data_IF_965742268044
#
_entry.id   IF_965742268044
#
_cell.length_a   1.000
_cell.length_b   1.000
_cell.length_c   1.000
_cell.angle_alpha   90.00
_cell.angle_beta   90.00
_cell.angle_gamma   90.00
#
_symmetry.space_group_name_H-M   'P 1'
#
loop_
_entity.id
_entity.type
_entity.pdbx_description
1 polymer ?
#
# COMPACT_ATOMS: atom_id res chain seq x y z
N UNK A 1 12.73 4.74 9.58
CA UNK A 1 11.51 4.47 9.17
C UNK A 1 11.62 5.30 7.69
N UNK A 2 11.97 4.13 6.85
CA UNK A 2 13.08 4.45 5.47
C UNK A 2 12.22 4.33 4.16
N UNK A 3 10.84 4.15 4.37
CA UNK A 3 9.98 4.13 3.01
C UNK A 3 9.35 5.63 2.71
N UNK A 4 9.71 5.98 1.28
CA UNK A 4 9.12 7.14 0.69
C UNK A 4 8.45 7.16 -0.06
N UNK A 5 7.22 7.62 -0.53
CA UNK A 5 6.71 7.52 -1.60
C UNK A 5 6.67 9.04 -2.33
N UNK A 6 6.85 9.02 -3.64
CA UNK A 6 6.85 10.26 -4.15
C UNK A 6 5.56 10.31 -5.35
N UNK A 7 5.13 11.34 -5.93
CA UNK A 7 4.13 11.50 -6.79
C UNK A 7 4.04 12.60 -7.10
N UNK A 8 4.01 12.42 -8.49
CA UNK A 8 4.32 13.81 -9.59
C UNK A 8 3.26 13.66 -10.76
N UNK A 9 2.61 14.71 -11.26
CA UNK A 9 1.94 14.61 -12.77
C UNK A 9 2.53 14.08 -13.92
N UNK A 10 4.02 14.08 -14.08
CA UNK A 10 4.90 13.92 -15.55
C UNK A 10 5.54 13.07 -15.15
N UNK A 11 5.67 12.26 -15.70
CA UNK A 11 6.85 11.19 -15.97
C UNK A 11 8.87 11.93 -16.24
N UNK A 12 8.41 13.05 -16.61
CA UNK A 12 9.91 13.76 -16.68
C UNK A 12 10.21 14.53 -14.96
N UNK A 13 8.82 14.93 -14.86
CA UNK A 13 9.07 15.58 -13.57
C UNK A 13 9.70 14.84 -12.30
N UNK A 14 9.34 13.32 -12.26
CA UNK A 14 9.46 12.22 -11.46
C UNK A 14 10.96 12.46 -11.62
N UNK A 15 11.53 11.72 -12.84
CA UNK A 15 12.77 11.34 -13.19
C UNK A 15 14.04 13.14 -12.53
N UNK A 16 13.41 14.15 -12.85
CA UNK A 16 13.90 15.24 -12.50
C UNK A 16 14.09 15.24 -10.71
N UNK A 17 12.86 14.88 -9.97
CA UNK A 17 12.75 14.49 -8.78
C UNK A 17 13.82 13.19 -8.16
N UNK A 18 13.55 12.20 -9.03
CA UNK A 18 14.30 11.14 -9.05
C UNK A 18 15.97 11.24 -8.49
N UNK A 19 16.39 11.93 -9.32
CA UNK A 19 17.70 12.56 -9.72
C UNK A 19 17.88 13.61 -8.38
N UNK A 20 17.88 14.95 -7.84
CA UNK A 20 17.89 15.45 -7.00
C UNK A 20 17.53 14.73 -5.44
N UNK A 21 16.76 13.79 -5.29
CA UNK A 21 16.35 12.88 -4.03
C UNK A 21 17.96 11.86 -3.63
N UNK A 22 18.59 11.22 -5.06
CA UNK A 22 19.71 10.42 -4.88
C UNK A 22 20.72 11.19 -4.66
N UNK A 23 21.09 12.82 -4.93
CA UNK A 23 22.29 13.30 -4.51
C UNK A 23 21.95 13.79 -3.25
N UNK A 24 21.08 14.22 -3.01
CA UNK A 24 20.53 14.16 -0.82
C UNK A 24 20.59 13.03 -0.45
N UNK A 25 20.13 12.08 -0.92
CA UNK A 25 20.55 10.92 -0.17
C UNK A 25 22.13 10.13 -0.15
N UNK A 26 23.19 10.18 -1.30
CA UNK A 26 24.31 10.48 -1.15
C UNK A 26 25.08 11.14 -0.30
N UNK A 27 24.51 12.79 -0.17
CA UNK A 27 24.83 13.71 0.98
C UNK A 27 25.18 12.97 2.03
N UNK A 28 23.99 12.71 2.47
CA UNK A 28 23.41 11.86 3.79
C UNK A 28 23.85 10.84 4.12
N UNK A 29 24.83 10.06 2.91
CA UNK A 29 25.57 8.89 3.03
C UNK A 29 25.05 7.80 2.86
N UNK A 30 23.67 7.68 2.85
CA UNK A 30 22.56 6.80 2.67
C UNK A 30 23.00 6.05 0.76
N UNK A 31 21.88 5.28 0.98
CA UNK A 31 21.56 4.48 -0.50
C UNK A 31 20.44 4.30 -0.72
N UNK A 32 19.41 3.86 -1.94
CA UNK A 32 18.31 3.73 -2.21
C UNK A 32 18.76 2.37 -2.62
N UNK A 33 17.95 1.04 -2.74
CA UNK A 33 17.64 -0.41 -2.51
C UNK A 33 16.77 -0.10 -4.08
N UNK A 34 17.32 -0.38 -5.09
CA UNK A 34 16.75 -0.54 -6.52
C UNK A 34 15.75 -1.53 -6.70
N UNK A 35 15.91 -2.65 -5.78
CA UNK A 35 15.11 -3.93 -6.19
C UNK A 35 14.33 -3.97 -4.93
N UNK A 36 14.25 -3.18 -4.22
CA UNK A 36 13.00 -2.85 -3.14
C UNK A 36 12.45 -1.32 -3.40
N UNK A 37 12.98 -0.65 -4.31
CA UNK A 37 12.11 0.65 -4.72
C UNK A 37 11.19 -0.07 -5.92
N UNK A 38 10.01 0.44 -6.38
CA UNK A 38 8.98 0.38 -7.36
C UNK A 38 8.36 1.79 -7.53
N UNK A 39 8.65 1.48 -9.24
CA UNK A 39 7.29 2.65 -9.80
C UNK A 39 6.01 1.97 -10.05
N UNK A 40 5.25 3.68 -10.81
CA UNK A 40 3.96 3.20 -11.22
C UNK A 40 3.51 4.47 -12.11
N UNK A 41 3.49 4.32 -13.21
CA UNK A 41 2.69 5.44 -13.83
C UNK A 41 0.94 4.86 -14.07
N UNK A 42 0.42 6.42 -14.10
CA UNK A 42 -1.10 6.13 -14.26
C UNK A 42 -1.45 7.11 -15.42
N UNK A 43 -2.22 6.58 -16.25
CA UNK A 43 -2.64 7.63 -17.22
C UNK A 43 -4.10 7.06 -17.54
N UNK A 44 -4.93 7.85 -17.36
CA UNK A 44 -6.29 7.78 -17.31
C UNK A 44 -6.82 6.63 -16.81
N UNK A 45 -6.39 6.57 -15.38
CA UNK A 45 -6.55 5.48 -14.75
C UNK A 45 -6.60 3.68 -15.42
N UNK A 46 -5.32 4.15 -15.76
CA UNK A 46 -4.70 2.69 -16.52
C UNK A 46 -3.10 2.70 -16.57
N UNK A 47 -2.82 1.55 -15.67
CA UNK A 47 -1.29 1.75 -15.44
C UNK A 47 -0.49 1.45 -16.78
N UNK A 48 0.44 1.99 -16.63
CA UNK A 48 1.37 1.89 -18.28
C UNK A 48 2.90 1.59 -17.99
N UNK A 49 2.85 0.45 -18.39
CA UNK A 49 4.31 0.11 -17.74
C UNK A 49 5.53 0.21 -19.13
N UNK A 50 5.04 1.56 -20.16
CA UNK A 50 6.32 1.99 -20.90
C UNK A 50 7.23 2.58 -20.58
N UNK A 51 6.55 3.43 -19.36
CA UNK A 51 8.02 4.14 -18.83
C UNK A 51 8.62 3.38 -17.48
N UNK A 52 9.78 3.44 -18.24
CA UNK A 52 11.37 2.91 -17.08
C UNK A 52 12.05 4.06 -15.99
N UNK A 53 12.32 3.85 -14.56
CA UNK A 53 12.85 4.86 -14.22
C UNK A 53 14.23 4.20 -13.52
N UNK A 54 15.45 4.86 -13.30
CA UNK A 54 16.59 3.70 -13.09
C UNK A 54 17.17 5.28 -11.53
N UNK A 55 17.60 4.35 -10.78
CA UNK A 55 17.90 4.89 -9.42
C UNK A 55 19.83 4.37 -9.50
N UNK A 56 20.87 4.96 -9.67
CA UNK A 56 22.08 4.66 -10.02
C UNK A 56 22.25 3.81 -10.59
N UNK A 57 21.70 4.29 -11.71
CA UNK A 57 21.92 3.46 -13.07
C UNK A 57 21.24 2.27 -13.15
N UNK A 58 20.39 1.99 -12.09
CA UNK A 58 19.65 0.40 -12.21
C UNK A 58 18.28 0.89 -12.51
N UNK A 59 17.95 -0.10 -13.25
CA UNK A 59 16.08 -0.20 -13.85
C UNK A 59 15.16 -0.37 -12.23
N UNK A 60 14.12 0.48 -12.00
CA UNK A 60 13.30 0.17 -10.96
C UNK A 60 12.51 -0.93 -11.46
N UNK A 61 12.33 -1.96 -10.45
CA UNK A 61 10.98 -2.57 -11.41
C UNK A 61 9.79 -2.05 -10.89
N UNK A 62 8.65 -2.76 -12.17
CA UNK A 62 7.23 -2.03 -12.39
C UNK A 62 6.36 -2.37 -10.86
N UNK A 63 5.12 -1.90 -10.94
CA UNK A 63 4.31 -2.50 -9.64
C UNK A 63 3.80 -3.25 -10.62
N UNK A 64 3.81 -3.80 -11.69
CA UNK A 64 3.01 -4.90 -12.93
C UNK A 64 4.26 -6.01 -13.19
N UNK A 65 4.98 -5.39 -13.04
CA UNK A 65 6.33 -7.00 -12.86
C UNK A 65 6.81 -7.49 -11.74
N UNK A 66 6.63 -6.88 -10.41
CA UNK A 66 6.51 -7.39 -9.38
C UNK A 66 5.70 -6.57 -8.28
N UNK A 67 5.01 -7.11 -7.96
CA UNK A 67 3.81 -6.58 -7.24
C UNK A 67 4.04 -6.04 -5.54
N UNK A 68 3.96 -4.75 -4.90
CA UNK A 68 4.45 -4.50 -4.04
C UNK A 68 3.87 -4.48 -2.58
N UNK A 69 3.87 -5.54 -1.56
CA UNK A 69 3.41 -5.10 -0.28
C UNK A 69 3.82 -3.94 0.33
N UNK A 70 2.50 -2.99 0.54
CA UNK A 70 3.01 -1.90 1.43
C UNK A 70 2.06 -1.41 2.48
N UNK A 71 2.13 -1.02 3.54
CA UNK A 71 1.60 -1.14 4.97
C UNK A 71 0.49 -2.32 5.41
N UNK A 72 1.02 -3.71 4.77
CA UNK A 72 0.33 -4.83 5.32
C UNK A 72 -0.60 -5.21 3.69
N UNK A 73 -0.61 -4.18 2.64
CA UNK A 73 -1.62 -4.07 1.54
C UNK A 73 -0.84 -4.35 0.23
N UNK A 74 -1.38 -5.26 -0.67
CA UNK A 74 -0.82 -5.89 -1.52
C UNK A 74 -1.21 -5.14 -3.15
N UNK A 75 -0.53 -3.87 -3.77
CA UNK A 75 -0.86 -3.43 -4.59
C UNK A 75 -0.59 -3.94 -6.31
N UNK A 76 -0.80 -4.34 -6.97
CA UNK A 76 -1.13 -5.03 -8.38
C UNK A 76 -1.60 -3.83 -9.58
N UNK A 77 -1.31 -4.27 -10.46
CA UNK A 77 -1.61 -3.44 -11.64
C UNK A 77 -2.92 -3.49 -12.10
N UNK A 78 -3.83 -3.87 -11.52
CA UNK A 78 -4.98 -3.83 -11.61
C UNK A 78 -5.94 -2.65 -10.88
N UNK A 79 -4.96 -2.16 -10.33
CA UNK A 79 -5.56 -1.14 -8.98
C UNK A 79 -7.00 -1.61 -8.34
N UNK A 80 -7.32 -2.73 -8.35
CA UNK A 80 -8.56 -3.03 -7.99
C UNK A 80 -8.70 -3.99 -6.57
N UNK A 81 -9.14 -3.48 -5.66
CA UNK A 81 -9.40 -4.01 -4.05
C UNK A 81 -10.43 -5.56 -4.13
N UNK A 82 -10.30 -5.96 -5.29
CA UNK A 82 -11.56 -6.94 -5.11
C UNK A 82 -10.53 -8.35 -4.51
N UNK A 83 -9.59 -8.52 -4.99
CA UNK A 83 -8.58 -9.34 -4.74
C UNK A 83 -8.17 -9.12 -3.13
N UNK A 84 -7.62 -8.19 -2.32
CA UNK A 84 -7.37 -7.69 -1.12
C UNK A 84 -9.01 -7.90 0.04
N UNK A 85 -9.86 -7.44 -0.82
CA UNK A 85 -11.28 -7.63 -0.36
C UNK A 85 -11.49 -9.29 0.22
N UNK A 86 -11.24 -9.86 -1.14
CA UNK A 86 -11.37 -11.73 -0.98
C UNK A 86 -10.44 -12.15 0.10
N UNK A 87 -8.99 -11.50 0.33
CA UNK A 87 -7.98 -12.37 1.14
C UNK A 87 -8.87 -11.68 2.23
N UNK A 88 -9.14 -10.68 2.65
CA UNK A 88 -9.66 -10.28 4.32
C UNK A 88 -10.86 -10.81 4.48
N UNK A 89 -11.67 -11.00 3.60
CA UNK A 89 -13.22 -11.86 3.84
C UNK A 89 -12.64 -13.48 4.12
N UNK A 90 -11.94 -13.99 3.71
CA UNK A 90 -10.87 -15.32 3.85
C UNK A 90 -10.42 -15.15 5.08
N UNK A 91 -9.93 -14.21 5.41
CA UNK A 91 -8.94 -14.23 6.77
C UNK A 91 -9.95 -14.23 8.09
N UNK A 92 -10.99 -13.58 7.29
CA UNK A 92 -11.89 -13.27 8.99
C UNK A 92 -12.59 -14.40 9.17
N UNK A 93 -13.30 -15.43 8.08
CA UNK A 93 -13.89 -16.26 7.93
C UNK A 93 -12.97 -17.49 9.05
N UNK A 94 -11.77 -17.25 8.03
CA UNK A 94 -10.73 -18.00 9.43
C UNK A 94 -11.02 -18.41 10.77
N UNK A 95 -10.52 -16.29 11.44
CA UNK A 95 -10.53 -16.18 12.60
C UNK A 95 -12.55 -16.41 13.32
N UNK A 96 -12.81 -16.34 12.74
CA UNK A 96 -14.13 -16.66 12.95
C UNK A 96 -15.10 -17.48 13.38
N UNK A 97 -14.38 -18.85 12.57
CA UNK A 97 -14.20 -20.29 12.85
C UNK A 97 -13.44 -20.70 13.88
N UNK A 98 -12.52 -20.14 13.89
CA UNK A 98 -11.52 -20.11 15.51
C UNK A 98 -12.25 -19.50 16.73
N UNK A 99 -12.55 -18.69 16.63
CA UNK A 99 -13.32 -18.43 17.94
C UNK A 99 -14.38 -18.71 18.16
N UNK A 100 -15.41 -19.62 17.09
CA UNK A 100 -16.20 -20.31 17.65
C UNK A 100 -15.83 -21.79 18.14
N UNK A 101 -14.92 -22.27 17.80
CA UNK A 101 -14.30 -23.55 18.32
C UNK A 101 -13.49 -23.23 19.05
N UNK A 102 -13.47 -22.23 20.02
CA UNK A 102 -12.72 -22.07 21.34
C UNK A 102 -13.58 -22.28 22.44
N UNK A 103 -14.50 -23.12 22.40
CA UNK A 103 -15.00 -23.40 23.56
C UNK A 103 -15.64 -22.15 24.69
N UNK A 104 -14.96 -21.01 24.35
CA UNK A 104 -15.40 -19.75 25.16
C UNK A 104 -16.86 -19.26 25.26
N UNK A 105 -17.48 -18.66 26.69
CA UNK A 105 -18.92 -18.55 26.62
C UNK A 105 -19.03 -17.49 25.76
N UNK A 106 -20.60 -16.98 25.27
CA UNK A 106 -21.18 -16.74 24.55
C UNK A 106 -20.40 -14.85 24.69
N UNK A 107 -20.59 -14.13 26.00
CA UNK A 107 -19.79 -13.44 26.33
C UNK A 107 -18.71 -12.51 26.36
N UNK A 108 -17.47 -13.30 25.84
CA UNK A 108 -15.83 -13.62 25.54
C UNK A 108 -16.13 -13.32 24.29
N UNK A 109 -16.98 -14.29 23.09
CA UNK A 109 -17.05 -14.34 21.93
C UNK A 109 -17.61 -12.77 21.25
N UNK A 110 -18.80 -12.36 22.31
CA UNK A 110 -18.71 -11.14 21.38
C UNK A 110 -17.33 -10.23 21.64
N UNK A 111 -17.04 -9.94 22.99
CA UNK A 111 -15.89 -9.40 23.59
C UNK A 111 -14.84 -9.33 22.76
N UNK A 112 -14.20 -10.18 22.15
CA UNK A 112 -13.31 -10.90 21.27
C UNK A 112 -13.76 -9.84 19.90
N UNK A 113 -14.92 -9.91 19.47
CA UNK A 113 -15.42 -9.60 17.64
C UNK A 113 -14.42 -7.81 17.85
N UNK A 114 -15.59 -7.66 19.30
CA UNK A 114 -15.16 -6.29 19.30
C UNK A 114 -13.99 -5.30 19.47
N UNK A 115 -13.29 -6.25 20.19
CA UNK A 115 -11.44 -5.49 20.49
C UNK A 115 -10.44 -6.08 18.98
N UNK A 116 -10.87 -7.27 18.93
CA UNK A 116 -10.02 -7.88 17.94
C UNK A 116 -9.75 -7.45 16.23
N UNK A 117 -11.47 -7.68 15.53
CA UNK A 117 -11.74 -7.68 14.91
C UNK A 117 -12.19 -5.45 14.16
N UNK A 118 -13.00 -5.10 15.06
CA UNK A 118 -13.53 -3.68 14.25
C UNK A 118 -12.41 -2.89 13.88
N UNK A 119 -11.18 -2.67 15.04
CA UNK A 119 -10.20 -1.72 14.92
C UNK A 119 -9.06 -1.63 13.61
N UNK A 120 -9.15 -3.41 13.12
CA UNK A 120 -8.79 -3.17 11.86
C UNK A 120 -9.07 -3.72 10.44
N UNK A 121 -10.03 -3.23 10.88
CA UNK A 121 -11.24 -3.33 9.10
C UNK A 121 -11.86 -1.49 9.69
N UNK A 122 -11.99 -1.28 10.52
CA UNK A 122 -12.82 0.33 10.43
C UNK A 122 -11.97 1.23 10.32
N UNK A 123 -10.60 0.97 11.02
CA UNK A 123 -9.48 1.90 11.33
C UNK A 123 -8.95 2.93 9.31
N UNK A 124 -8.85 2.45 8.86
CA UNK A 124 -8.77 3.04 7.60
C UNK A 124 -9.72 4.09 6.65
N UNK A 125 -10.73 3.00 7.13
CA UNK A 125 -12.22 3.81 6.59
C UNK A 125 -12.95 5.08 6.87
N UNK A 126 -12.85 5.11 8.21
CA UNK A 126 -13.58 6.05 9.05
C UNK A 126 -12.44 7.34 9.32
N UNK A 127 -10.91 7.36 9.13
CA UNK A 127 -9.70 8.16 8.51
C UNK A 127 -10.48 9.04 7.51
N UNK A 128 -10.65 8.09 5.83
CA UNK A 128 -10.41 8.22 4.41
C UNK A 128 -12.09 9.43 4.51
N UNK A 129 -13.14 8.84 5.17
CA UNK A 129 -14.08 9.96 5.30
C UNK A 129 -14.17 10.71 5.79
N UNK A 130 -13.65 11.01 6.89
CA UNK A 130 -12.97 12.38 7.66
C UNK A 130 -12.61 13.66 7.03
N UNK A 131 -11.74 13.02 6.14
CA UNK A 131 -10.92 13.86 5.25
C UNK A 131 -11.59 14.13 3.99
N UNK A 132 -12.69 13.37 3.26
CA UNK A 132 -13.62 13.59 2.35
C UNK A 132 -14.37 14.43 2.61
N UNK A 133 -14.79 14.47 3.92
CA UNK A 133 -15.72 15.54 4.39
C UNK A 133 -15.57 17.07 5.00
N UNK A 134 -13.95 16.97 5.50
CA UNK A 134 -13.63 18.28 4.98
C UNK A 134 -12.44 18.87 3.90
N UNK A 135 -12.58 18.51 2.60
CA UNK A 135 -12.46 18.63 1.40
C UNK A 135 -13.88 19.28 0.30
N UNK A 136 -14.86 18.95 1.16
CA UNK A 136 -16.32 19.36 0.10
C UNK A 136 -16.33 21.25 0.31
N UNK A 137 -16.16 22.11 -0.32
CA UNK A 137 -17.03 23.55 -0.37
C UNK A 137 -18.37 23.61 0.28
#
# INVERSE_FOLDING_TARGET
>A
MDDLTVMTESVPGCRWILKGLEELVEWARMRFKPAKSRSMVLRKGKVVDKFRFNIADTAIPSISEKPVKSLGKVFDCSLRDTTSIQSTCTELDGWLKSVDKSGLPGKFKAWVYHMAFFPGFCGPSLSMRSLSQQLRP
#
